data_IF_301873208315
#
_entry.id   IF_301873208315
#
_cell.length_a   1.000
_cell.length_b   1.000
_cell.length_c   1.000
_cell.angle_alpha   90.00
_cell.angle_beta   90.00
_cell.angle_gamma   90.00
#
_symmetry.space_group_name_H-M   'P 1'
#
loop_
_entity.id
_entity.type
_entity.pdbx_description
1 polymer ?
#
# COMPACT_ATOMS: atom_id res chain seq x y z
N UNK A 1 1.56 -10.54 12.40
CA UNK A 1 2.36 -9.94 10.52
C UNK A 1 3.66 -9.25 10.54
N UNK A 2 4.38 -9.37 10.27
CA UNK A 2 5.89 -8.47 10.35
C UNK A 2 5.94 -7.64 8.92
N UNK A 3 5.16 -6.33 9.14
CA UNK A 3 5.49 -5.55 8.11
C UNK A 3 7.15 -5.46 7.77
N UNK A 4 7.30 -4.97 5.91
CA UNK A 4 9.23 -4.70 5.65
C UNK A 4 8.76 -4.75 4.30
N UNK A 5 9.90 -4.39 3.79
CA UNK A 5 10.50 -4.05 2.06
C UNK A 5 12.00 -4.96 1.93
N UNK A 6 11.88 -4.95 0.58
CA UNK A 6 13.15 -5.31 -0.13
C UNK A 6 13.53 -4.42 -0.99
N UNK A 7 14.66 -3.70 -0.34
CA UNK A 7 14.64 -2.74 -1.20
C UNK A 7 16.23 -3.09 -2.28
N UNK A 8 16.81 -2.70 -3.35
CA UNK A 8 17.74 -2.52 -4.36
C UNK A 8 18.05 -1.05 -4.09
N UNK A 9 19.59 -0.87 -3.63
CA UNK A 9 20.50 -0.12 -3.99
C UNK A 9 21.10 0.17 -5.33
N UNK A 10 21.66 1.82 -5.46
CA UNK A 10 22.08 1.75 -6.70
C UNK A 10 23.38 1.56 -7.06
N UNK A 11 24.12 1.42 -5.63
CA UNK A 11 25.09 0.19 -5.85
C UNK A 11 25.55 -1.19 -5.86
N UNK A 12 23.99 -1.33 -6.27
CA UNK A 12 23.81 -3.27 -6.49
C UNK A 12 23.65 -3.76 -5.04
N UNK A 13 23.94 -3.10 -3.49
CA UNK A 13 23.54 -3.55 -2.30
C UNK A 13 21.78 -4.24 -2.32
N UNK A 14 21.72 -4.89 -2.16
CA UNK A 14 20.27 -5.77 -1.53
C UNK A 14 19.81 -5.90 -0.33
N UNK A 15 19.01 -5.13 0.42
CA UNK A 15 18.11 -5.02 2.25
C UNK A 15 17.02 -5.97 1.99
N UNK A 16 16.88 -6.13 3.34
CA UNK A 16 15.50 -6.78 3.78
C UNK A 16 15.86 -5.58 4.83
N UNK A 17 14.66 -4.73 4.42
CA UNK A 17 14.24 -3.80 6.02
C UNK A 17 12.75 -3.72 6.57
N UNK A 18 12.65 -3.99 7.88
CA UNK A 18 11.75 -4.36 8.65
C UNK A 18 12.10 -3.10 9.26
N UNK A 19 10.58 -2.48 9.88
CA UNK A 19 10.61 -1.53 10.72
C UNK A 19 9.80 -2.08 12.29
N UNK A 20 11.09 -1.84 13.88
CA UNK A 20 10.60 -2.22 15.03
C UNK A 20 9.32 -1.80 15.51
N UNK A 21 9.02 -0.18 15.19
CA UNK A 21 7.45 0.42 15.38
C UNK A 21 6.89 1.69 14.57
N UNK A 22 6.16 2.20 15.04
CA UNK A 22 5.44 3.16 14.07
C UNK A 22 6.36 4.02 13.69
N UNK A 23 7.10 5.04 14.49
CA UNK A 23 8.31 5.49 14.33
C UNK A 23 9.36 5.12 13.19
N UNK A 24 9.58 3.81 13.46
CA UNK A 24 10.36 3.29 12.38
C UNK A 24 9.56 2.90 10.78
N UNK A 25 8.52 2.82 10.77
CA UNK A 25 7.35 2.74 9.59
C UNK A 25 7.66 3.34 9.04
N UNK A 26 7.12 5.48 10.05
CA UNK A 26 7.29 6.21 9.33
C UNK A 26 8.48 6.61 8.68
N UNK A 27 9.62 6.26 9.21
CA UNK A 27 10.81 6.36 8.43
C UNK A 27 10.59 5.52 7.12
N UNK A 28 10.63 4.36 6.78
CA UNK A 28 10.94 3.57 6.01
C UNK A 28 9.58 3.77 4.82
N UNK A 29 8.61 4.13 4.99
CA UNK A 29 7.87 4.92 3.73
C UNK A 29 8.12 5.65 3.51
N UNK A 30 8.93 7.42 4.12
CA UNK A 30 9.23 8.20 3.78
C UNK A 30 10.57 7.80 2.77
N UNK A 31 11.54 6.79 3.37
CA UNK A 31 12.48 6.55 2.58
C UNK A 31 12.06 5.85 1.43
N UNK A 32 11.18 4.89 1.07
CA UNK A 32 10.11 4.39 0.07
C UNK A 32 9.84 5.21 -0.70
N UNK A 33 9.52 6.80 -0.03
CA UNK A 33 8.89 7.50 -0.76
C UNK A 33 10.25 8.40 -1.76
N UNK A 34 10.68 9.02 -1.11
CA UNK A 34 12.39 9.02 -1.60
C UNK A 34 12.53 8.68 -2.87
N UNK A 35 12.67 7.28 -2.83
CA UNK A 35 13.09 6.30 -3.69
C UNK A 35 12.73 6.76 -5.14
N UNK A 36 11.01 6.32 -4.65
CA UNK A 36 10.18 6.39 -5.89
C UNK A 36 9.83 7.37 -6.76
N UNK A 37 10.00 8.74 -5.89
CA UNK A 37 10.32 10.42 -6.33
C UNK A 37 11.09 10.48 -7.17
N UNK A 38 12.41 9.48 -7.15
CA UNK A 38 13.78 10.21 -8.25
C UNK A 38 13.55 9.16 -9.21
N UNK A 39 12.73 8.04 -9.27
CA UNK A 39 13.26 6.79 -10.08
C UNK A 39 12.02 6.94 -11.41
N UNK A 40 10.64 7.72 -11.22
CA UNK A 40 10.19 8.07 -11.73
C UNK A 40 8.68 7.17 -11.70
N UNK A 41 7.96 6.33 -12.88
CA UNK A 41 6.66 5.49 -13.10
C UNK A 41 7.49 3.85 -12.76
N UNK A 42 7.16 3.50 -11.99
CA UNK A 42 8.20 1.85 -11.68
C UNK A 42 9.47 1.93 -11.05
N UNK A 43 9.90 2.77 -10.94
CA UNK A 43 11.12 3.19 -10.49
C UNK A 43 11.34 3.00 -9.13
N UNK A 44 12.32 2.92 -8.53
CA UNK A 44 13.02 3.69 -7.33
C UNK A 44 14.39 3.19 -6.96
N UNK A 45 14.92 4.58 -6.99
CA UNK A 45 16.39 5.12 -6.67
C UNK A 45 17.19 5.04 -5.52
N UNK A 46 17.48 4.62 -4.72
CA UNK A 46 17.98 4.86 -3.16
C UNK A 46 19.39 4.37 -3.07
N UNK A 47 19.75 5.35 -2.85
CA UNK A 47 21.75 5.10 -2.34
C UNK A 47 22.03 4.98 -0.73
N UNK A 48 23.05 4.64 -0.61
CA UNK A 48 23.27 4.58 0.87
C UNK A 48 22.88 5.41 1.80
N UNK A 49 23.31 6.34 1.61
CA UNK A 49 23.37 7.13 2.42
C UNK A 49 21.56 7.73 2.87
N UNK A 50 20.72 7.31 1.89
CA UNK A 50 19.30 7.34 2.41
C UNK A 50 18.70 6.63 3.38
N UNK A 51 19.44 5.77 3.26
CA UNK A 51 19.09 4.24 4.31
C UNK A 51 19.75 4.62 5.58
N UNK A 52 21.33 5.21 6.04
CA UNK A 52 21.58 6.14 6.33
C UNK A 52 21.02 7.10 7.57
N UNK A 53 20.61 7.62 6.38
CA UNK A 53 19.72 8.78 7.13
C UNK A 53 18.11 8.73 7.69
N UNK A 54 16.99 7.57 7.22
CA UNK A 54 16.38 7.10 7.73
C UNK A 54 16.83 5.59 8.57
N UNK A 55 17.72 5.25 8.73
CA UNK A 55 17.84 4.11 9.43
C UNK A 55 17.21 3.74 10.79
N UNK A 56 17.08 4.83 11.55
CA UNK A 56 16.54 4.62 12.70
C UNK A 56 14.85 3.51 13.49
N UNK A 57 15.54 2.49 14.13
CA UNK A 57 14.41 1.28 14.33
C UNK A 57 14.38 0.56 13.25
N UNK A 58 15.11 0.38 12.23
CA UNK A 58 14.98 -0.63 11.20
C UNK A 58 15.98 -1.64 11.94
N UNK A 59 15.38 -2.64 11.23
CA UNK A 59 16.49 -4.12 11.14
C UNK A 59 16.79 -4.02 9.85
N UNK A 60 18.03 -3.89 8.79
CA UNK A 60 18.54 -4.48 8.11
C UNK A 60 19.14 -6.17 7.91
N UNK A 61 18.71 -6.60 6.85
CA UNK A 61 19.08 -7.76 6.62
C UNK A 61 20.32 -7.60 5.03
N UNK A 62 21.31 -7.58 5.07
CA UNK A 62 22.19 -7.59 3.81
C UNK A 62 21.87 -9.24 2.99
N UNK A 63 21.48 -8.91 1.86
CA UNK A 63 21.38 -10.14 0.91
C UNK A 63 22.45 -10.18 0.10
N UNK A 64 23.68 -10.73 0.40
CA UNK A 64 25.19 -10.80 -0.45
C UNK A 64 25.04 -12.10 -1.54
N UNK A 65 25.48 -11.90 -2.37
CA UNK A 65 25.99 -12.70 -3.12
C UNK A 65 26.75 -13.53 -3.45
N UNK A 66 28.26 -13.41 -3.44
CA UNK A 66 29.40 -14.00 -3.14
C UNK A 66 29.81 -13.54 -2.36
N UNK A 67 30.94 -14.15 -0.88
CA UNK A 67 31.61 -13.35 -0.11
C UNK A 67 33.16 -13.26 -0.99
N UNK A 68 33.36 -11.62 -0.74
CA UNK A 68 35.05 -11.26 -1.26
C UNK A 68 34.60 -9.72 -0.69
N UNK A 69 35.95 -8.73 -1.11
CA UNK A 69 36.28 -7.74 -0.39
C UNK A 69 34.67 -6.83 -0.51
N UNK A 70 34.01 -6.88 -1.53
CA UNK A 70 33.09 -6.02 -1.66
C UNK A 70 31.63 -6.35 -0.61
N UNK A 71 31.55 -7.43 -0.22
CA UNK A 71 30.56 -7.71 0.95
C UNK A 71 31.38 -8.12 1.78
N UNK A 72 32.73 -7.98 2.09
CA UNK A 72 33.09 -7.41 3.56
C UNK A 72 33.11 -5.78 3.86
N UNK A 73 33.48 -5.19 2.88
CA UNK A 73 32.85 -3.66 3.34
C UNK A 73 31.62 -3.88 3.07
N UNK A 74 30.59 -3.98 3.17
CA UNK A 74 28.77 -3.81 2.92
C UNK A 74 28.53 -4.43 3.84
N UNK A 75 29.37 -5.33 4.88
CA UNK A 75 29.43 -5.74 6.67
C UNK A 75 29.57 -4.76 7.72
N UNK A 76 30.92 -4.30 7.26
CA UNK A 76 31.61 -3.20 7.95
C UNK A 76 30.74 -1.67 7.76
N UNK A 77 30.36 -1.12 6.24
CA UNK A 77 28.98 -0.25 6.60
C UNK A 77 27.59 -0.64 6.78
N UNK A 78 27.07 -2.07 7.47
CA UNK A 78 25.75 -2.72 8.00
C UNK A 78 26.27 -2.53 9.61
N UNK A 79 27.45 -3.12 9.75
CA UNK A 79 27.78 -2.80 11.29
C UNK A 79 27.45 -1.46 12.04
N UNK A 80 28.56 -0.40 11.25
CA UNK A 80 28.81 0.80 11.53
C UNK A 80 27.23 1.62 11.88
N UNK A 81 26.43 1.15 10.87
CA UNK A 81 24.43 2.09 10.41
C UNK A 81 23.82 1.15 11.71
N UNK A 82 23.60 -0.16 11.66
CA UNK A 82 22.82 -0.76 12.53
C UNK A 82 23.38 -1.65 13.27
N UNK A 83 24.85 -1.90 13.85
CA UNK A 83 25.23 -2.42 15.15
C UNK A 83 24.37 -3.80 15.27
N UNK A 84 23.70 -3.86 16.53
CA UNK A 84 22.74 -5.27 16.41
C UNK A 84 21.75 -5.15 15.92
N UNK A 85 20.88 -4.42 15.15
CA UNK A 85 20.18 -4.76 14.28
C UNK A 85 20.50 -4.82 12.62
N UNK A 86 21.70 -4.93 12.45
CA UNK A 86 22.43 -5.82 11.79
C UNK A 86 22.53 -6.92 11.06
N UNK A 87 21.91 -7.77 10.09
CA UNK A 87 22.13 -9.16 9.91
C UNK A 87 22.18 -9.41 8.58
N UNK A 88 23.22 -10.54 7.93
CA UNK A 88 23.93 -10.85 7.41
C UNK A 88 22.37 -11.85 6.16
N UNK A 89 22.20 -12.29 5.29
CA UNK A 89 21.32 -13.15 5.12
C UNK A 89 22.20 -14.42 4.29
N UNK A 90 21.76 -15.36 5.27
CA UNK A 90 22.44 -17.14 4.76
C UNK A 90 20.83 -17.47 4.15
N UNK A 91 21.29 -17.99 2.67
CA UNK A 91 20.11 -17.95 1.49
C UNK A 91 20.54 -19.26 1.08
N UNK A 92 20.33 -20.54 0.78
CA UNK A 92 20.57 -21.99 -0.02
C UNK A 92 19.86 -21.84 -1.19
N UNK A 93 20.72 -21.75 -2.65
CA UNK A 93 20.52 -21.58 -3.89
C UNK A 93 20.18 -22.69 -4.59
N UNK A 94 20.51 -23.78 -3.94
CA UNK A 94 20.39 -25.49 -4.46
C UNK A 94 21.92 -25.32 -5.48
N UNK A 95 22.74 -25.19 -5.52
CA UNK A 95 24.18 -24.88 -6.24
C UNK A 95 25.03 -25.40 -5.57
N UNK A 96 25.74 -25.90 -6.85
CA UNK A 96 27.38 -26.26 -5.96
C UNK A 96 28.50 -24.83 -5.70
N UNK A 97 29.12 -25.66 -4.09
CA UNK A 97 30.07 -25.14 -3.29
C UNK A 97 28.66 -23.86 -2.53
N UNK A 98 27.79 -24.10 -2.13
CA UNK A 98 26.70 -23.33 -1.68
C UNK A 98 27.15 -23.47 -0.20
N UNK A 99 27.55 -24.47 0.39
CA UNK A 99 27.67 -24.68 2.08
C UNK A 99 29.37 -23.78 1.99
N UNK A 100 30.34 -24.15 1.09
CA UNK A 100 31.55 -23.07 1.34
C UNK A 100 30.68 -22.16 1.32
N UNK A 101 30.21 -21.32 0.46
CA UNK A 101 29.86 -20.05 0.24
C UNK A 101 29.09 -19.44 1.47
N UNK A 102 28.51 -20.24 2.11
CA UNK A 102 27.40 -20.03 3.45
C UNK A 102 28.21 -20.36 4.85
N UNK A 103 29.31 -20.86 4.55
CA UNK A 103 30.69 -20.69 5.47
C UNK A 103 31.45 -19.40 5.34
N UNK A 104 32.07 -19.39 4.29
CA UNK A 104 32.75 -17.98 3.94
C UNK A 104 32.03 -16.47 4.07
N UNK A 105 30.63 -16.41 3.87
CA UNK A 105 29.42 -15.25 4.32
C UNK A 105 29.53 -14.64 5.99
N UNK A 106 29.42 -16.48 6.51
CA UNK A 106 29.16 -16.47 7.78
C UNK A 106 30.84 -16.44 8.78
N UNK A 107 31.66 -16.52 8.16
CA UNK A 107 33.13 -15.95 8.61
C UNK A 107 33.33 -14.21 8.28
N UNK A 108 32.85 -14.00 7.22
CA UNK A 108 32.89 -12.78 7.14
C UNK A 108 32.17 -11.66 7.84
N UNK A 109 31.17 -12.30 7.70
CA UNK A 109 29.71 -11.55 9.07
C UNK A 109 30.26 -11.84 10.45
N UNK A 110 31.14 -12.40 10.54
CA UNK A 110 31.58 -12.53 12.27
C UNK A 110 32.68 -11.90 12.21
N UNK A 111 33.85 -11.65 11.13
CA UNK A 111 34.72 -10.97 11.24
C UNK A 111 34.51 -9.68 11.41
N UNK A 112 33.03 -9.14 10.28
CA UNK A 112 33.04 -7.75 10.87
C UNK A 112 31.53 -7.45 11.80
N UNK A 113 31.99 -8.56 13.17
CA UNK A 113 30.86 -7.99 13.96
C UNK A 113 29.48 -8.13 13.68
N UNK A 114 28.65 -8.96 12.63
CA UNK A 114 27.39 -8.86 12.14
C UNK A 114 26.99 -10.09 12.36
N UNK A 115 25.97 -10.33 13.20
CA UNK A 115 25.18 -11.68 12.96
C UNK A 115 24.46 -12.46 11.40
N UNK A 116 24.38 -13.55 11.46
CA UNK A 116 23.99 -13.99 10.21
C UNK A 116 22.68 -14.06 10.63
N UNK A 117 21.67 -14.46 9.90
CA UNK A 117 20.14 -15.04 9.50
C UNK A 117 19.87 -15.83 8.60
N UNK A 118 18.69 -17.38 8.86
CA UNK A 118 18.37 -18.16 8.13
C UNK A 118 17.73 -16.96 6.93
N UNK A 119 17.89 -16.79 5.52
CA UNK A 119 16.41 -16.36 4.94
C UNK A 119 16.51 -17.50 3.78
N UNK A 120 14.61 -17.72 3.76
CA UNK A 120 14.24 -18.40 2.12
C UNK A 120 14.35 -18.12 0.95
N UNK A 121 14.47 -16.82 0.84
CA UNK A 121 14.12 -16.09 0.11
C UNK A 121 13.10 -16.09 -1.42
N UNK A 122 11.69 -16.23 -0.11
CA UNK A 122 10.80 -17.08 -0.88
C UNK A 122 10.03 -16.34 -1.89
N UNK A 123 9.17 -16.86 -3.09
CA UNK A 123 8.40 -16.27 -3.83
C UNK A 123 7.14 -16.80 -4.23
N UNK A 124 6.85 -18.50 -3.70
CA UNK A 124 5.78 -18.64 -3.73
C UNK A 124 5.36 -19.47 -2.49
N UNK A 125 4.22 -20.11 -2.78
CA UNK A 125 3.95 -21.34 -1.05
C UNK A 125 4.22 -22.48 -1.52
N UNK A 126 4.47 -23.04 -2.58
CA UNK A 126 4.46 -24.47 -2.60
C UNK A 126 5.57 -24.69 -3.62
N UNK A 127 5.71 -25.95 -4.07
CA UNK A 127 7.34 -26.16 -4.79
C UNK A 127 6.63 -26.60 -6.09
N UNK A 128 5.39 -26.39 -6.29
CA UNK A 128 4.45 -26.76 -8.06
C UNK A 128 3.83 -25.24 -8.32
N UNK A 129 3.99 -24.43 -7.48
CA UNK A 129 3.62 -23.19 -7.70
C UNK A 129 4.74 -22.48 -8.69
N UNK A 130 5.77 -23.02 -8.81
CA UNK A 130 7.37 -22.57 -9.64
C UNK A 130 6.96 -22.66 -11.21
N UNK A 131 6.28 -23.36 -11.93
CA UNK A 131 5.85 -23.22 -13.02
C UNK A 131 5.06 -21.70 -13.07
N UNK A 132 3.81 -21.36 -12.16
CA UNK A 132 3.25 -19.97 -12.16
C UNK A 132 4.11 -19.18 -11.66
N UNK A 133 5.49 -19.15 -11.18
CA UNK A 133 6.61 -18.11 -11.54
C UNK A 133 6.96 -17.54 -12.71
N UNK A 134 7.30 -18.72 -13.05
CA UNK A 134 8.19 -18.85 -14.74
C UNK A 134 6.56 -18.18 -15.47
N UNK A 135 5.83 -18.53 -15.29
CA UNK A 135 4.76 -18.35 -16.18
C UNK A 135 4.39 -16.63 -15.78
N UNK A 136 4.52 -15.90 -14.47
CA UNK A 136 4.39 -14.45 -14.34
C UNK A 136 5.14 -14.11 -14.31
N UNK A 137 6.54 -14.33 -14.47
CA UNK A 137 7.62 -13.68 -14.95
C UNK A 137 7.59 -13.81 -16.76
N UNK A 138 7.34 -14.56 -17.37
CA UNK A 138 7.09 -14.76 -18.84
C UNK A 138 6.11 -13.42 -19.13
N UNK A 139 5.00 -13.28 -18.88
CA UNK A 139 4.08 -11.92 -18.37
C UNK A 139 4.26 -10.99 -18.21
N UNK A 140 5.26 -10.76 -17.39
CA UNK A 140 5.93 -9.32 -16.69
C UNK A 140 7.10 -8.96 -18.06
N UNK A 141 8.26 -9.96 -18.17
CA UNK A 141 8.78 -10.02 -19.25
C UNK A 141 8.51 -9.96 -20.81
N UNK A 142 7.12 -9.97 -20.89
CA UNK A 142 6.58 -9.90 -22.15
C UNK A 142 6.66 -10.52 -23.20
N UNK A 143 7.25 -11.82 -22.80
CA UNK A 143 7.49 -12.94 -23.87
C UNK A 143 7.06 -14.07 -23.24
N UNK A 144 7.20 -15.27 -23.85
CA UNK A 144 7.09 -16.95 -23.95
C UNK A 144 8.06 -17.10 -22.63
N UNK A 145 7.48 -18.16 -22.23
CA UNK A 145 8.22 -19.17 -21.22
C UNK A 145 9.31 -19.99 -21.89
N UNK A 146 9.25 -20.17 -23.09
CA UNK A 146 10.18 -20.73 -23.71
C UNK A 146 11.11 -19.75 -23.82
N UNK A 147 11.12 -18.54 -24.48
CA UNK A 147 12.38 -17.45 -24.57
C UNK A 147 12.03 -16.59 -23.62
N UNK A 148 11.82 -17.04 -22.63
CA UNK A 148 12.74 -16.64 -21.11
C UNK A 148 13.62 -16.37 -20.40
N UNK A 149 14.53 -17.37 -21.15
CA UNK A 149 16.03 -18.05 -20.61
C UNK A 149 16.86 -17.48 -19.39
N UNK A 150 17.55 -16.72 -19.55
CA UNK A 150 18.40 -16.15 -18.16
C UNK A 150 17.26 -15.05 -17.38
N UNK A 151 16.00 -14.97 -17.85
CA UNK A 151 15.16 -14.07 -16.88
C UNK A 151 14.18 -14.85 -15.89
N UNK A 152 14.56 -16.10 -16.20
CA UNK A 152 13.87 -17.33 -15.34
C UNK A 152 14.48 -17.09 -13.97
N UNK A 153 13.62 -17.71 -12.93
CA UNK A 153 14.43 -17.66 -11.31
C UNK A 153 15.69 -18.75 -11.79
N UNK A 154 16.78 -18.07 -11.21
CA UNK A 154 17.96 -19.50 -10.92
C UNK A 154 18.29 -20.44 -10.21
N UNK A 155 17.34 -19.79 -8.87
CA UNK A 155 17.78 -20.70 -8.06
C UNK A 155 15.90 -21.53 -7.51
N UNK A 156 16.39 -22.80 -7.38
CA UNK A 156 15.30 -24.09 -7.10
C UNK A 156 15.13 -23.20 -5.89
N UNK A 157 13.62 -23.90 -5.08
CA UNK A 157 13.72 -24.24 -3.87
C UNK A 157 13.39 -22.68 -3.15
N UNK A 158 12.66 -21.81 -3.69
CA UNK A 158 12.12 -20.59 -3.56
C UNK A 158 10.38 -20.33 -3.12
N UNK A 159 10.52 -21.60 -2.17
CA UNK A 159 8.93 -22.28 -1.65
C UNK A 159 9.43 -21.70 -0.08
N UNK A 160 7.93 -21.62 0.53
CA UNK A 160 7.93 -21.48 2.06
C UNK A 160 7.82 -23.18 2.14
N UNK A 161 8.73 -22.84 2.94
CA UNK A 161 9.00 -24.40 4.27
C UNK A 161 8.71 -24.39 5.57
N UNK A 162 8.41 -25.41 5.91
CA UNK A 162 8.30 -25.66 7.46
C UNK A 162 9.50 -25.40 8.39
N UNK A 163 9.52 -25.27 9.55
CA UNK A 163 10.30 -25.00 10.41
C UNK A 163 11.22 -25.95 10.68
N UNK A 164 10.84 -27.49 10.51
CA UNK A 164 11.74 -28.38 10.76
C UNK A 164 12.66 -28.64 9.60
N UNK A 165 12.40 -28.21 8.33
CA UNK A 165 13.00 -28.56 7.15
C UNK A 165 13.81 -27.32 7.08
N UNK A 166 13.68 -25.81 7.65
CA UNK A 166 14.26 -25.01 7.92
C UNK A 166 15.84 -25.45 8.36
N UNK A 167 15.05 -25.34 9.80
CA UNK A 167 16.58 -26.47 10.76
C UNK A 167 17.47 -27.28 10.17
N UNK A 168 16.65 -28.63 9.65
CA UNK A 168 17.35 -29.31 9.15
C UNK A 168 18.45 -28.58 7.98
N UNK A 169 18.13 -27.55 6.94
CA UNK A 169 19.10 -27.16 5.94
C UNK A 169 19.73 -26.31 6.34
N UNK A 170 19.64 -25.75 7.59
CA UNK A 170 20.96 -24.41 8.26
C UNK A 170 21.06 -25.66 9.99
N UNK A 171 21.33 -26.90 9.31
CA UNK A 171 21.84 -27.20 11.24
C UNK A 171 23.24 -27.01 11.29
N UNK A 172 24.01 -26.84 10.12
CA UNK A 172 25.31 -26.01 10.50
C UNK A 172 25.64 -24.50 10.80
N UNK A 173 24.38 -23.61 11.16
CA UNK A 173 24.06 -22.24 11.29
C UNK A 173 22.93 -22.32 11.94
N UNK A 174 22.87 -23.03 13.34
CA UNK A 174 21.84 -22.94 14.25
C UNK A 174 21.35 -21.35 14.96
N UNK A 175 22.44 -19.99 14.98
CA UNK A 175 22.06 -19.19 15.42
C UNK A 175 21.73 -18.57 14.30
N UNK A 176 21.63 -18.54 13.19
CA UNK A 176 20.79 -18.07 12.10
C UNK A 176 19.69 -18.33 12.04
N UNK A 177 19.33 -19.58 12.45
CA UNK A 177 17.62 -19.99 12.81
C UNK A 177 17.60 -19.10 13.91
N UNK A 178 17.89 -19.53 15.04
CA UNK A 178 17.60 -18.62 16.01
C UNK A 178 17.24 -17.17 16.04
N UNK A 179 18.14 -16.03 15.03
CA UNK A 179 18.16 -14.78 14.85
C UNK A 179 16.84 -14.39 14.07
N UNK A 180 15.86 -15.55 13.33
CA UNK A 180 14.70 -14.97 13.00
C UNK A 180 14.20 -14.92 13.58
N UNK A 181 13.71 -15.72 14.99
CA UNK A 181 12.73 -15.84 16.13
C UNK A 181 13.21 -14.30 17.00
N UNK A 182 14.63 -14.16 16.77
CA UNK A 182 14.60 -12.52 17.67
C UNK A 182 14.31 -11.40 17.15
N UNK A 183 14.50 -11.45 15.64
CA UNK A 183 14.00 -10.52 14.72
C UNK A 183 12.15 -10.54 15.03
N UNK A 184 11.89 -11.42 14.81
CA UNK A 184 10.17 -11.84 15.07
C UNK A 184 10.03 -11.09 16.15
N UNK A 185 9.96 -11.07 17.16
CA UNK A 185 10.02 -10.19 18.57
C UNK A 185 10.31 -8.57 18.55
N UNK A 186 11.55 -8.12 18.05
CA UNK A 186 11.41 -6.79 17.66
C UNK A 186 10.87 -6.03 16.94
N UNK A 187 10.36 -6.86 15.88
CA UNK A 187 9.59 -6.17 14.83
C UNK A 187 8.29 -6.12 15.73
N UNK A 188 7.84 -4.89 16.21
CA UNK A 188 6.26 -5.11 17.01
C UNK A 188 5.36 -4.39 16.00
N UNK A 189 6.11 -3.41 15.39
CA UNK A 189 5.06 -2.33 14.75
C UNK A 189 3.50 -3.05 13.73
N UNK A 190 2.49 -2.45 14.38
CA UNK A 190 1.16 -2.62 13.66
C UNK A 190 0.96 -1.83 13.27
N UNK A 191 0.23 -2.48 11.55
CA UNK A 191 -0.54 -1.51 10.85
C UNK A 191 -1.94 -0.57 11.48
N UNK A 192 -2.50 -1.41 12.65
CA UNK A 192 -3.72 -1.32 13.48
C UNK A 192 -3.50 0.01 14.08
N UNK A 193 -1.84 0.65 14.40
CA UNK A 193 -1.63 1.71 15.03
C UNK A 193 -1.86 2.60 14.60
N UNK A 194 -2.49 2.90 12.77
CA UNK A 194 -2.30 4.17 12.09
C UNK A 194 -4.05 4.33 12.08
N UNK A 195 -3.50 5.83 12.31
CA UNK A 195 -4.88 6.63 12.91
C UNK A 195 -5.26 7.67 11.67
N UNK A 196 -6.48 8.05 11.24
CA UNK A 196 -6.88 9.18 10.55
C UNK A 196 -6.10 10.29 11.28
N UNK A 197 -5.26 11.44 10.04
CA UNK A 197 -4.62 12.71 10.71
C UNK A 197 -5.26 13.51 9.68
N UNK A 198 -6.32 14.15 10.18
CA UNK A 198 -6.98 15.36 9.18
C UNK A 198 -6.12 16.75 9.42
N UNK A 199 -6.10 17.17 8.03
CA UNK A 199 -5.28 18.60 8.06
C UNK A 199 -5.95 19.47 9.11
N UNK A 200 -4.66 20.28 9.41
CA UNK A 200 -5.06 21.55 10.51
C UNK A 200 -6.24 22.65 9.09
N UNK A 201 -7.38 23.20 8.80
CA UNK A 201 -8.04 23.17 8.72
C UNK A 201 -7.93 25.09 9.49
N UNK A 202 -7.37 25.75 8.78
CA UNK A 202 -7.26 27.34 9.52
C UNK A 202 -8.18 28.25 8.42
N UNK A 203 -9.52 27.83 9.01
CA UNK A 203 -10.51 28.45 8.37
C UNK A 203 -10.98 29.72 9.15
N UNK A 204 -10.69 30.00 10.30
CA UNK A 204 -10.88 30.79 11.06
C UNK A 204 -9.87 31.17 12.05
N UNK A 205 -9.56 32.49 11.94
CA UNK A 205 -8.40 32.08 12.95
C UNK A 205 -8.61 32.27 14.92
N UNK A 206 -8.00 31.52 15.39
CA UNK A 206 -8.56 31.80 16.63
C UNK A 206 -9.41 30.64 17.04
N UNK A 207 -9.92 29.46 16.29
CA UNK A 207 -11.24 28.41 16.80
C UNK A 207 -10.67 27.75 16.41
N UNK A 208 -11.20 26.29 17.12
CA UNK A 208 -11.01 25.37 17.20
C UNK A 208 -12.03 24.83 15.98
N UNK A 209 -11.38 23.64 15.39
CA UNK A 209 -12.17 23.17 14.27
C UNK A 209 -13.46 23.00 14.36
N UNK A 210 -13.96 22.42 15.42
CA UNK A 210 -15.42 22.29 15.81
C UNK A 210 -16.67 23.69 16.10
N UNK A 211 -15.19 24.57 16.52
CA UNK A 211 -15.89 26.35 16.93
C UNK A 211 -16.48 26.82 15.38
N UNK A 212 -15.41 26.65 14.16
CA UNK A 212 -15.43 27.05 13.04
C UNK A 212 -16.45 26.38 12.27
N UNK A 213 -17.07 25.42 12.57
CA UNK A 213 -17.37 23.76 11.74
C UNK A 213 -18.90 24.70 12.06
N UNK A 214 -19.22 25.54 13.76
CA UNK A 214 -20.43 25.72 14.25
C UNK A 214 -20.70 26.60 13.46
N UNK A 215 -19.90 27.59 13.30
CA UNK A 215 -20.17 29.25 12.82
C UNK A 215 -20.38 28.95 11.00
N UNK A 216 -19.72 28.19 10.66
CA UNK A 216 -20.10 28.21 9.33
C UNK A 216 -21.12 27.79 8.98
N UNK A 217 -22.11 26.55 9.67
CA UNK A 217 -23.12 26.14 9.83
C UNK A 217 -24.18 27.26 9.94
N UNK A 218 -23.91 27.96 11.07
CA UNK A 218 -25.11 29.43 11.41
C UNK A 218 -25.18 29.98 10.39
N UNK A 219 -24.17 30.46 9.67
CA UNK A 219 -24.30 31.43 8.79
C UNK A 219 -24.69 31.03 7.51
N UNK A 220 -24.14 29.84 7.09
CA UNK A 220 -25.16 29.46 6.06
C UNK A 220 -27.09 28.92 6.23
N UNK A 221 -27.34 28.47 7.64
CA UNK A 221 -28.42 28.45 8.30
C UNK A 221 -29.30 30.30 8.15
N UNK A 222 -28.41 30.90 8.84
CA UNK A 222 -29.31 32.36 8.27
C UNK A 222 -29.50 33.00 7.18
N UNK A 223 -28.52 32.23 6.44
CA UNK A 223 -28.83 33.20 4.89
C UNK A 223 -29.89 32.12 4.32
N UNK A 224 -30.07 30.97 4.63
CA UNK A 224 -31.08 29.94 4.00
C UNK A 224 -32.34 30.38 4.87
N UNK A 225 -32.52 30.78 5.93
CA UNK A 225 -33.76 31.05 6.28
C UNK A 225 -33.37 32.55 7.21
N UNK A 226 -33.72 33.62 6.43
CA UNK A 226 -33.98 34.41 6.79
C UNK A 226 -34.52 35.29 7.76
N UNK A 227 -36.15 34.53 7.75
CA UNK A 227 -37.55 34.49 8.23
C UNK A 227 -37.22 33.76 9.78
N UNK A 228 -36.18 32.95 9.76
CA UNK A 228 -36.44 32.06 11.00
C UNK A 228 -36.36 30.69 10.43
N UNK A 229 -35.62 29.69 11.80
CA UNK A 229 -35.10 28.22 10.82
C UNK A 229 -36.25 27.84 11.44
N UNK A 230 -37.29 26.73 10.58
CA UNK A 230 -38.19 25.58 11.24
C UNK A 230 -37.44 24.51 12.32
N UNK A 231 -37.90 24.24 13.29
CA UNK A 231 -37.53 23.22 14.83
C UNK A 231 -36.81 22.13 14.29
N UNK A 232 -37.21 21.40 12.72
CA UNK A 232 -36.62 20.52 12.55
C UNK A 232 -35.45 20.19 12.13
N UNK A 233 -35.14 21.45 11.77
CA UNK A 233 -33.50 21.97 11.12
C UNK A 233 -32.82 21.69 11.89
N UNK A 234 -33.27 23.46 13.17
CA UNK A 234 -32.23 23.29 13.91
C UNK A 234 -31.68 22.05 15.46
N UNK A 235 -33.27 21.02 15.29
CA UNK A 235 -32.74 19.70 16.30
C UNK A 235 -31.82 19.15 15.34
N UNK A 236 -31.84 18.71 13.95
CA UNK A 236 -31.14 18.00 13.46
C UNK A 236 -29.79 18.42 13.11
N UNK A 237 -29.40 19.78 13.08
CA UNK A 237 -28.26 20.51 13.06
C UNK A 237 -27.39 20.40 14.66
N UNK A 238 -28.18 20.67 15.47
CA UNK A 238 -27.49 20.71 16.96
C UNK A 238 -27.49 19.28 17.35
N UNK A 239 -28.04 17.97 16.60
CA UNK A 239 -27.99 16.55 16.96
C UNK A 239 -26.70 16.54 16.15
N UNK A 240 -26.36 16.60 14.90
CA UNK A 240 -25.34 16.32 13.76
C UNK A 240 -24.09 16.89 14.57
N UNK A 241 -24.14 18.65 15.02
CA UNK A 241 -22.89 19.27 15.48
C UNK A 241 -22.47 18.56 16.73
N UNK A 242 -23.15 17.99 17.39
CA UNK A 242 -22.84 17.23 18.90
C UNK A 242 -22.33 15.49 18.42
N UNK A 243 -22.83 15.28 17.61
CA UNK A 243 -21.95 13.72 17.19
C UNK A 243 -21.14 14.29 16.57
N UNK A 244 -20.70 14.95 15.66
CA UNK A 244 -19.77 15.48 14.82
C UNK A 244 -18.42 15.85 16.09
N UNK A 245 -19.01 16.47 17.07
CA UNK A 245 -17.58 16.82 17.99
C UNK A 245 -17.48 15.35 19.04
N UNK A 246 -18.12 14.58 19.19
CA UNK A 246 -17.65 13.17 20.35
C UNK A 246 -17.14 12.68 19.44
N UNK A 247 -17.11 12.40 17.93
CA UNK A 247 -16.57 11.57 16.74
C UNK A 247 -15.12 12.42 16.67
N UNK A 248 -14.87 13.86 16.81
CA UNK A 248 -13.78 14.78 16.30
C UNK A 248 -13.66 14.55 15.52
N UNK A 249 -14.68 14.93 14.56
CA UNK A 249 -14.80 15.02 12.69
C UNK A 249 -14.91 15.90 12.18
N UNK A 250 -15.21 16.97 13.26
CA UNK A 250 -15.05 18.53 12.66
C UNK A 250 -14.06 19.15 11.31
N UNK A 251 -12.71 19.08 11.78
CA UNK A 251 -11.38 18.97 10.80
C UNK A 251 -12.04 18.42 9.57
N UNK A 252 -12.50 17.22 9.09
CA UNK A 252 -12.44 17.07 7.57
C UNK A 252 -13.54 16.88 6.85
N UNK A 253 -15.31 17.69 7.86
CA UNK A 253 -16.18 18.52 6.88
C UNK A 253 -15.77 20.10 6.65
N UNK A 254 -14.37 20.62 7.23
CA UNK A 254 -13.67 21.63 7.21
C UNK A 254 -12.56 21.42 6.18
N UNK A 255 -12.45 19.96 5.73
CA UNK A 255 -11.35 20.20 4.72
C UNK A 255 -12.42 19.92 3.58
N UNK A 256 -13.57 19.56 3.26
CA UNK A 256 -14.55 18.86 2.36
C UNK A 256 -14.78 20.47 1.96
N UNK A 257 -15.28 21.30 2.90
CA UNK A 257 -16.08 22.68 2.66
C UNK A 257 -14.78 23.58 2.20
N UNK A 258 -14.13 23.52 2.55
CA UNK A 258 -13.15 24.41 1.66
C UNK A 258 -12.69 24.02 0.21
N UNK A 259 -12.87 22.96 -0.27
CA UNK A 259 -12.83 22.00 -1.10
C UNK A 259 -13.82 22.47 -2.65
N UNK A 260 -14.90 22.34 -1.68
CA UNK A 260 -16.23 22.38 -2.42
C UNK A 260 -16.64 24.40 -2.15
N UNK A 261 -16.18 24.80 -1.44
CA UNK A 261 -16.02 26.56 -1.46
C UNK A 261 -15.20 26.64 -2.23
N UNK A 262 -14.34 26.11 -2.46
CA UNK A 262 -13.23 26.50 -4.10
C UNK A 262 -14.05 26.37 -5.16
N UNK A 263 -14.32 25.45 -5.41
CA UNK A 263 -15.01 24.61 -6.97
C UNK A 263 -16.00 25.73 -7.14
N UNK A 264 -16.94 25.74 -6.12
CA UNK A 264 -18.07 26.90 -6.21
C UNK A 264 -17.44 28.46 -6.65
N UNK A 265 -16.23 29.02 -6.09
CA UNK A 265 -15.99 30.24 -6.26
C UNK A 265 -15.18 30.18 -8.11
N UNK A 266 -14.53 29.03 -8.48
CA UNK A 266 -14.12 28.56 -9.93
C UNK A 266 -15.33 28.64 -10.84
N UNK A 267 -16.67 28.55 -10.64
CA UNK A 267 -17.99 28.12 -10.97
C UNK A 267 -17.65 26.42 -11.73
N UNK A 268 -17.05 25.68 -10.66
CA UNK A 268 -16.58 24.29 -11.43
C UNK A 268 -18.39 23.46 -10.78
N UNK A 269 -18.70 23.23 -11.02
CA UNK A 269 -20.02 21.91 -10.82
C UNK A 269 -19.65 21.22 -9.97
N UNK A 270 -19.89 20.95 -8.52
CA UNK A 270 -19.52 19.82 -7.57
C UNK A 270 -20.64 19.37 -6.95
N UNK A 271 -21.11 17.95 -6.52
CA UNK A 271 -21.91 17.37 -5.99
C UNK A 271 -21.66 16.32 -4.69
N UNK A 272 -21.80 16.80 -3.85
CA UNK A 272 -21.89 15.46 -2.57
C UNK A 272 -22.76 14.52 -2.91
N UNK A 273 -22.01 13.04 -2.60
CA UNK A 273 -23.05 11.63 -2.98
C UNK A 273 -22.84 10.88 -1.97
N UNK A 274 -23.35 9.83 -1.90
CA UNK A 274 -23.44 8.74 -0.72
C UNK A 274 -24.01 9.13 0.33
N UNK A 275 -23.78 8.94 1.27
CA UNK A 275 -24.35 8.95 2.86
C UNK A 275 -24.51 10.17 2.72
N UNK A 276 -23.49 11.32 2.44
CA UNK A 276 -23.28 12.43 2.85
C UNK A 276 -24.68 13.30 2.58
N UNK A 277 -25.18 12.47 1.68
CA UNK A 277 -26.57 13.56 1.30
C UNK A 277 -27.76 13.39 3.01
N UNK A 278 -27.40 12.71 3.55
CA UNK A 278 -28.38 12.21 4.77
C UNK A 278 -27.83 13.95 5.97
N UNK A 279 -26.88 14.05 5.66
CA UNK A 279 -26.55 14.97 6.50
C UNK A 279 -27.02 16.30 6.39
N UNK A 280 -27.85 17.38 7.33
CA UNK A 280 -28.30 19.03 7.26
C UNK A 280 -27.22 19.69 7.57
N UNK A 281 -25.85 19.72 8.18
CA UNK A 281 -24.73 20.19 7.96
C UNK A 281 -23.86 19.97 6.49
N UNK A 282 -23.73 19.25 5.99
CA UNK A 282 -23.27 18.84 4.64
C UNK A 282 -24.58 19.72 3.30
N UNK A 283 -26.10 19.67 3.76
CA UNK A 283 -26.91 20.41 3.28
C UNK A 283 -26.95 22.45 3.19
N UNK A 284 -26.40 22.27 4.32
CA UNK A 284 -25.83 23.61 4.57
C UNK A 284 -25.01 24.27 4.14
N UNK A 285 -23.81 24.01 4.57
CA UNK A 285 -22.26 24.09 4.04
C UNK A 285 -22.55 23.64 2.39
N UNK A 286 -24.00 22.98 1.96
CA UNK A 286 -23.92 22.96 0.26
C UNK A 286 -23.37 21.88 -0.60
N UNK A 287 -21.84 21.45 0.87
CA UNK A 287 -21.14 19.99 0.03
C UNK A 287 -22.46 19.25 -0.76
N UNK A 288 -23.73 19.10 -0.09
CA UNK A 288 -24.65 18.56 -0.93
C UNK A 288 -26.02 19.32 -1.14
N UNK A 289 -26.63 18.87 -2.32
CA UNK A 289 -27.97 19.38 -3.06
C UNK A 289 -29.18 18.83 -1.99
N UNK A 290 -29.29 17.57 -1.61
CA UNK A 290 -30.62 17.43 -1.24
C UNK A 290 -30.74 17.59 0.15
N UNK A 291 -32.27 17.88 0.19
CA UNK A 291 -32.55 18.26 2.20
C UNK A 291 -33.09 16.77 2.33
N UNK A 292 -32.07 16.70 3.54
CA UNK A 292 -32.46 15.32 4.44
C UNK A 292 -33.90 15.63 5.28
N UNK A 293 -34.19 16.73 5.75
CA UNK A 293 -35.55 16.63 6.39
C UNK A 293 -36.49 16.71 5.47
N UNK A 294 -36.72 17.06 4.17
CA UNK A 294 -37.59 16.89 3.16
C UNK A 294 -37.72 15.18 2.82
N UNK A 295 -36.59 14.85 3.02
CA UNK A 295 -36.25 13.30 1.98
C UNK A 295 -36.45 12.48 3.30
N UNK A 296 -36.31 12.65 4.88
CA UNK A 296 -36.79 11.71 5.60
C UNK A 296 -35.57 11.00 5.61
N UNK A 297 -34.32 11.39 5.39
CA UNK A 297 -32.84 10.61 5.52
C UNK A 297 -32.47 10.78 6.65
N UNK A 298 -31.82 9.25 6.97
CA UNK A 298 -31.39 9.22 8.82
C UNK A 298 -29.98 9.58 8.24
N UNK A 299 -29.47 10.34 9.58
CA UNK A 299 -28.35 11.02 9.52
C UNK A 299 -27.03 9.66 10.37
N UNK A 300 -27.78 8.78 11.34
CA UNK A 300 -27.42 7.95 11.42
C UNK A 300 -26.58 6.43 10.80
N UNK A 301 -26.78 6.80 9.24
CA UNK A 301 -26.63 5.80 7.96
C UNK A 301 -25.36 6.57 7.54
N UNK A 302 -25.04 7.99 7.72
CA UNK A 302 -23.67 8.72 7.49
C UNK A 302 -22.73 8.43 8.76
N UNK A 303 -22.75 8.74 9.67
CA UNK A 303 -21.98 8.47 10.99
C UNK A 303 -22.91 7.92 12.29
N UNK A 304 -22.07 7.24 12.82
CA UNK A 304 -23.21 5.83 13.47
C UNK A 304 -21.88 5.88 14.61
N UNK A 305 -22.41 6.48 16.43
CA UNK A 305 -21.20 5.83 17.31
C UNK A 305 -20.73 4.64 17.73
N UNK A 306 -21.90 3.64 17.06
CA UNK A 306 -21.59 2.25 17.03
C UNK A 306 -20.59 1.57 16.63
N UNK A 307 -20.18 2.14 15.09
CA UNK A 307 -19.30 1.63 14.06
C UNK A 307 -18.20 2.42 13.87
N UNK A 308 -17.73 3.33 14.85
CA UNK A 308 -16.31 3.86 14.58
C UNK A 308 -15.76 3.97 13.69
N UNK A 309 -16.32 4.26 12.53
CA UNK A 309 -15.63 3.91 10.75
C UNK A 309 -15.93 5.64 10.62
N UNK A 310 -14.91 6.39 9.80
CA UNK A 310 -14.85 7.84 9.90
C UNK A 310 -15.89 7.43 8.59
N UNK A 311 -17.04 8.79 8.86
CA UNK A 311 -17.52 8.72 7.10
C UNK A 311 -17.03 9.44 6.07
N UNK A 312 -17.46 8.90 4.85
CA UNK A 312 -17.16 8.76 3.57
C UNK A 312 -17.42 10.03 3.37
N UNK A 313 -17.29 11.12 2.49
CA UNK A 313 -17.87 12.42 2.09
C UNK A 313 -17.25 12.18 0.80
N UNK A 314 -18.05 11.50 -0.13
CA UNK A 314 -17.77 11.55 -1.88
C UNK A 314 -18.02 12.50 -2.73
N UNK A 315 -17.12 13.92 -3.25
CA UNK A 315 -17.98 14.87 -4.08
C UNK A 315 -17.37 14.60 -5.12
N UNK A 316 -18.93 14.93 -6.68
CA UNK A 316 -18.51 14.64 -7.97
C UNK A 316 -18.13 16.36 -8.25
N UNK A 317 -17.42 16.14 -9.25
CA UNK A 317 -16.83 17.28 -9.75
C UNK A 317 -17.23 17.27 -11.60
N UNK A 318 -17.05 17.97 -12.24
CA UNK A 318 -17.30 18.43 -13.79
C UNK A 318 -15.95 17.64 -14.25
N UNK A 319 -15.84 16.62 -15.12
CA UNK A 319 -15.17 15.99 -15.49
C UNK A 319 -13.43 16.83 -15.97
N UNK A 320 -13.96 17.39 -17.37
CA UNK A 320 -13.13 18.41 -17.91
C UNK A 320 -12.05 19.49 -16.59
N UNK A 321 -12.72 19.71 -15.81
CA UNK A 321 -12.32 20.92 -14.58
C UNK A 321 -11.93 20.54 -13.58
N UNK A 322 -12.01 18.74 -13.08
CA UNK A 322 -11.78 18.18 -11.81
C UNK A 322 -10.38 18.69 -11.81
N UNK A 323 -9.40 18.76 -12.30
CA UNK A 323 -7.99 18.80 -12.76
C UNK A 323 -7.25 20.24 -11.87
N UNK A 324 -8.13 21.55 -12.09
CA UNK A 324 -7.71 22.68 -11.33
C UNK A 324 -8.14 22.30 -9.62
N UNK A 325 -9.10 21.68 -9.55
CA UNK A 325 -9.27 21.39 -7.88
C UNK A 325 -8.28 20.33 -7.30
N UNK A 326 -7.90 19.35 -8.37
CA UNK A 326 -6.67 18.63 -7.83
C UNK A 326 -5.53 19.11 -7.89
N UNK A 327 -4.96 20.15 -8.46
CA UNK A 327 -4.19 21.12 -8.63
C UNK A 327 -4.09 22.09 -7.49
N UNK A 328 -5.30 22.86 -7.03
CA UNK A 328 -5.71 23.37 -5.79
C UNK A 328 -5.33 22.72 -4.85
N UNK A 329 -5.75 21.31 -4.51
CA UNK A 329 -5.36 20.87 -3.42
C UNK A 329 -3.86 20.85 -2.98
N UNK A 330 -3.29 20.09 -3.97
CA UNK A 330 -1.55 20.58 -4.17
C UNK A 330 -1.31 21.75 -3.68
N UNK A 331 -1.69 22.76 -3.84
CA UNK A 331 -1.13 24.09 -3.84
C UNK A 331 -1.49 24.67 -2.80
N UNK A 332 -2.81 23.85 -1.98
CA UNK A 332 -2.80 24.46 -0.67
C UNK A 332 -2.18 23.41 0.34
N UNK A 333 -2.59 22.02 -0.05
CA UNK A 333 -1.89 21.42 1.21
C UNK A 333 -0.57 20.92 0.92
N UNK A 334 0.06 21.13 -0.32
CA UNK A 334 1.68 20.78 -0.63
C UNK A 334 1.41 19.13 -1.01
N UNK A 335 2.93 18.83 -1.52
CA UNK A 335 2.43 17.59 -2.60
C UNK A 335 3.17 16.69 -1.71
N UNK A 336 3.74 16.93 -0.24
CA UNK A 336 3.72 16.28 0.50
C UNK A 336 2.87 15.43 1.78
N UNK A 337 1.82 16.01 1.93
CA UNK A 337 0.39 15.89 2.66
C UNK A 337 -0.54 15.89 1.39
N UNK A 338 -0.65 15.55 0.65
CA UNK A 338 -1.62 15.05 -0.92
C UNK A 338 -1.15 14.25 -1.65
N UNK A 339 -1.58 13.21 -2.19
CA UNK A 339 -1.33 12.50 -3.47
C UNK A 339 -2.71 11.69 -3.64
N UNK A 340 -2.63 11.68 -4.85
CA UNK A 340 -3.46 10.34 -5.93
C UNK A 340 -3.75 8.80 -5.10
N UNK A 341 -4.71 8.17 -4.52
CA UNK A 341 -4.60 6.91 -4.30
C UNK A 341 -4.35 6.08 -5.61
N UNK A 342 -3.43 5.21 -5.81
CA UNK A 342 -3.19 4.19 -6.24
C UNK A 342 -3.88 3.20 -6.77
N UNK A 343 -4.60 2.49 -8.00
CA UNK A 343 -5.20 1.50 -8.15
C UNK A 343 -4.26 0.44 -8.53
N UNK A 344 -4.73 -0.56 -7.55
CA UNK A 344 -4.59 -2.27 -7.47
C UNK A 344 -4.96 -3.09 -8.57
N UNK A 345 -4.79 -3.23 -9.73
CA UNK A 345 -5.05 -4.02 -10.79
C UNK A 345 -4.73 -5.49 -10.51
N UNK A 346 -6.18 -6.23 -10.66
CA UNK A 346 -6.24 -7.36 -10.39
C UNK A 346 -6.20 -8.35 -11.85
N UNK A 347 -5.74 -9.54 -12.29
CA UNK A 347 -5.89 -10.26 -12.99
C UNK A 347 -7.29 -11.41 -12.90
N UNK A 348 -8.54 -10.26 -13.03
CA UNK A 348 -9.95 -11.27 -13.68
C UNK A 348 -9.43 -12.32 -14.22
N UNK A 349 -10.31 -13.86 -14.26
CA UNK A 349 -10.55 -14.87 -14.90
C UNK A 349 -9.65 -14.50 -16.54
N UNK A 350 -10.97 -13.88 -17.25
CA UNK A 350 -10.45 -13.40 -19.06
C UNK A 350 -9.42 -12.65 -18.51
N UNK A 351 -8.72 -11.76 -17.92
CA UNK A 351 -7.47 -11.47 -18.41
C UNK A 351 -6.05 -12.59 -18.10
N UNK A 352 -6.58 -13.25 -17.17
CA UNK A 352 -5.57 -14.43 -16.48
C UNK A 352 -5.06 -15.35 -17.73
N UNK A 353 -6.65 -15.73 -18.40
CA UNK A 353 -6.33 -16.26 -19.10
C UNK A 353 -6.01 -15.75 -20.44
N UNK A 354 -6.19 -15.06 -20.96
CA UNK A 354 -5.57 -13.79 -22.06
C UNK A 354 -3.80 -14.29 -21.78
N UNK A 355 -3.61 -13.47 -20.78
CA UNK A 355 -2.07 -13.01 -20.41
C UNK A 355 -1.27 -14.55 -20.30
N UNK A 356 -2.05 -15.59 -19.62
CA UNK A 356 -1.13 -16.92 -19.51
C UNK A 356 -1.23 -17.53 -20.71
N UNK A 357 -2.50 -17.66 -21.93
CA UNK A 357 -2.52 -18.41 -22.86
C UNK A 357 -1.18 -17.74 -23.59
N UNK A 358 -1.02 -16.08 -23.72
CA UNK A 358 0.12 -15.45 -24.55
C UNK A 358 1.49 -15.97 -23.99
N UNK A 359 1.51 -15.99 -22.47
CA UNK A 359 3.03 -16.45 -21.86
C UNK A 359 3.22 -18.05 -22.34
N UNK A 360 1.98 -19.02 -22.23
CA UNK A 360 2.56 -20.07 -23.17
C UNK A 360 2.89 -20.29 -24.87
N UNK A 361 3.02 -18.80 -25.05
CA UNK A 361 3.00 -18.89 -26.95
C UNK A 361 1.44 -19.41 -27.84
N UNK A 362 0.20 -19.22 -27.28
CA UNK A 362 -0.83 -19.75 -27.94
C UNK A 362 -1.29 -18.58 -28.60
N UNK A 363 -2.19 -18.73 -30.24
CA UNK A 363 -1.85 -18.01 -30.82
C UNK A 363 -3.04 -16.56 -29.73
N UNK A 364 -3.02 -15.43 -30.16
CA UNK A 364 -4.13 -14.67 -29.97
C UNK A 364 -5.68 -14.90 -30.45
N UNK A 365 -6.06 -15.80 -31.89
CA UNK A 365 -7.11 -16.07 -31.96
C UNK A 365 -7.69 -17.21 -31.08
N UNK A 366 -6.70 -17.37 -30.36
CA UNK A 366 -7.14 -18.89 -29.59
C UNK A 366 -7.19 -18.34 -28.24
N UNK A 367 -6.60 -17.68 -27.64
CA UNK A 367 -6.81 -16.88 -26.38
C UNK A 367 -7.98 -16.08 -26.16
N UNK A 368 -8.49 -15.28 -26.89
CA UNK A 368 -9.78 -14.81 -27.45
C UNK A 368 -10.72 -15.50 -27.14
N UNK A 369 -10.93 -16.76 -27.83
CA UNK A 369 -11.70 -17.59 -28.13
C UNK A 369 -11.91 -18.15 -26.55
N UNK A 370 -10.97 -18.49 -25.97
CA UNK A 370 -10.78 -18.96 -24.66
C UNK A 370 -11.37 -18.32 -24.02
N UNK A 371 -11.15 -17.40 -23.51
CA UNK A 371 -11.47 -16.06 -22.97
C UNK A 371 -12.97 -15.61 -23.21
N UNK A 372 -13.46 -16.04 -24.66
CA UNK A 372 -14.84 -15.61 -24.51
C UNK A 372 -15.56 -16.50 -23.95
N UNK A 373 -15.53 -18.06 -23.70
CA UNK A 373 -16.12 -18.59 -23.32
C UNK A 373 -16.57 -18.45 -21.70
N UNK A 374 -15.38 -17.48 -20.76
CA UNK A 374 -15.86 -17.14 -19.22
C UNK A 374 -16.47 -16.33 -19.57
N UNK A 375 -17.96 -16.84 -18.71
CA UNK A 375 -19.03 -16.12 -18.84
C UNK A 375 -19.38 -15.42 -17.33
N UNK A 376 -19.63 -14.21 -16.82
CA UNK A 376 -19.76 -13.27 -15.88
C UNK A 376 -19.01 -13.41 -14.78
N UNK A 377 -18.73 -13.33 -13.48
CA UNK A 377 -17.69 -13.35 -12.09
C UNK A 377 -17.58 -14.97 -12.15
N UNK A 378 -16.93 -15.29 -12.92
CA UNK A 378 -16.10 -16.47 -12.65
C UNK A 378 -14.51 -16.78 -11.83
N UNK A 379 -14.62 -16.91 -10.57
CA UNK A 379 -13.27 -17.27 -10.05
C UNK A 379 -12.68 -18.45 -10.26
N UNK A 380 -13.41 -19.29 -11.49
CA UNK A 380 -13.12 -20.89 -11.36
C UNK A 380 -12.15 -21.06 -13.20
N UNK A 381 -12.15 -19.87 -13.70
CA UNK A 381 -11.88 -19.78 -15.40
C UNK A 381 -12.49 -20.85 -16.44
N UNK A 382 -11.67 -21.11 -16.72
CA UNK A 382 -12.42 -22.22 -18.18
C UNK A 382 -12.09 -23.42 -18.09
N UNK A 383 -13.34 -24.02 -17.61
CA UNK A 383 -13.36 -25.42 -17.19
C UNK A 383 -13.67 -26.11 -18.53
N UNK A 384 -13.36 -27.96 -18.04
CA UNK A 384 -13.42 -28.35 -19.33
C UNK A 384 -14.05 -28.58 -20.66
N UNK A 385 -15.11 -28.64 -20.49
CA UNK A 385 -16.55 -28.44 -20.76
C UNK A 385 -16.29 -27.47 -21.85
N UNK A 386 -16.21 -25.71 -21.30
CA UNK A 386 -15.72 -24.99 -22.25
C UNK A 386 -14.49 -25.19 -23.26
N UNK A 387 -13.14 -26.02 -22.99
CA UNK A 387 -12.24 -26.35 -24.13
C UNK A 387 -12.49 -27.09 -24.97
N UNK A 388 -13.29 -28.23 -24.73
CA UNK A 388 -14.15 -28.84 -25.41
C UNK A 388 -15.31 -28.18 -26.58
N UNK A 389 -15.73 -27.62 -26.28
CA UNK A 389 -16.46 -26.38 -27.03
C UNK A 389 -15.93 -25.86 -28.03
N UNK A 390 -14.86 -25.63 -27.83
CA UNK A 390 -13.56 -25.38 -29.24
C UNK A 390 -13.19 -26.21 -29.63
N UNK A 391 -13.17 -27.72 -29.63
CA UNK A 391 -12.75 -28.50 -30.65
C UNK A 391 -11.16 -28.60 -29.74
N UNK A 392 -10.37 -28.31 -28.75
CA UNK A 392 -9.63 -28.49 -28.38
C UNK A 392 -9.51 -29.88 -27.62
N UNK A 393 -8.15 -30.52 -28.09
CA UNK A 393 -7.98 -31.69 -27.04
C UNK A 393 -6.83 -31.08 -26.06
N UNK A 394 -7.17 -31.87 -24.67
CA UNK A 394 -6.30 -31.29 -23.54
C UNK A 394 -4.83 -32.45 -23.84
#
# INVERSE_FOLDING_TARGET
>A
MIAGTRVRLDDGRMLLLYPTDKPAWSRLTRLLTLGKSRAGKGGCALAWEDVVTWNAGLIAILLPDLPGDATRSDLGDLHEVFGDRGYCALTFRRRPDDAMRLHDLARQAADAGVATVAVGDILYHAPDARLLQDVVTAIREKCTVDTLGYRRERHADRHLKSPEEMERRFAAFPDAIRATAEIARRCTFDLGELSYQYPDERVVDGLTAQQALEQLTEAAVERRFPDGVPAQYRTQIDHELRLIAELAYAPYFLTVNSIVAESRRRGILCQGRGSAANSCVCFMLGITSIDPIKHELLFERFISGERREPPDIDVDFEHERREEIIQWIYETYGRTHAALTAVVTRYRARGAVREVGKALGLPEDLTKALAGLVWGWSQEGVGEKQVQQLNLNM
#
